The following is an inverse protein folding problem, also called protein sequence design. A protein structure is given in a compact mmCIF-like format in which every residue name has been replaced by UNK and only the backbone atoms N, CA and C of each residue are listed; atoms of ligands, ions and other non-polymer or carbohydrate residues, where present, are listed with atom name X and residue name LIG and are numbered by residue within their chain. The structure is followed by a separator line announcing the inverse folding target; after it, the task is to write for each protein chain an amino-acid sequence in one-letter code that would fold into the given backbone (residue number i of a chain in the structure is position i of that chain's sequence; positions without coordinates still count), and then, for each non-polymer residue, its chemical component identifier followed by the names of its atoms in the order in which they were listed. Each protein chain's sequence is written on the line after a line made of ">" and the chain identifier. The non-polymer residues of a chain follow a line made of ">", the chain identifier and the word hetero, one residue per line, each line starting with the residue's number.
data_IF_682386405251
#
_entry.id   IF_682386405251
#
_cell.length_a   1.000
_cell.length_b   1.000
_cell.length_c   1.000
_cell.angle_alpha   90.00
_cell.angle_beta   90.00
_cell.angle_gamma   90.00
#
_symmetry.space_group_name_H-M   'P 1'
#
loop_
_entity.id
_entity.type
_entity.pdbx_description
1 polymer ?
#
# COMPACT_ATOMS: atom_id res chain seq x y z
N UNK A 1 9.19 48.41 10.71
CA UNK A 1 8.20 47.27 10.98
C UNK A 1 7.64 46.94 12.67
N UNK A 2 6.35 47.71 12.88
CA UNK A 2 6.51 47.76 14.11
C UNK A 2 5.98 46.39 14.81
N UNK A 3 6.75 46.22 16.05
CA UNK A 3 7.00 45.20 16.92
C UNK A 3 5.85 44.88 17.41
N UNK A 4 5.56 43.83 17.45
CA UNK A 4 4.55 42.96 17.97
C UNK A 4 4.39 43.43 19.10
N UNK A 5 2.91 44.05 19.83
CA UNK A 5 2.50 44.07 21.25
C UNK A 5 2.33 42.96 21.86
N UNK A 6 2.23 41.85 21.66
CA UNK A 6 1.66 40.37 22.33
C UNK A 6 3.76 39.58 22.61
N UNK A 7 3.97 40.32 21.95
CA UNK A 7 5.27 39.12 22.03
C UNK A 7 5.86 39.45 23.82
N UNK A 8 6.02 38.72 25.03
CA UNK A 8 6.78 39.22 25.89
C UNK A 8 8.57 39.09 25.34
N UNK A 9 9.09 39.37 26.08
CA UNK A 9 10.72 39.14 26.06
C UNK A 9 11.60 38.02 26.94
N UNK A 10 11.84 37.12 25.55
CA UNK A 10 12.01 35.73 27.10
C UNK A 10 12.96 36.00 27.56
N UNK A 11 13.10 35.63 28.96
CA UNK A 11 13.59 36.31 30.31
C UNK A 11 15.38 34.92 29.86
N UNK A 12 16.61 35.72 29.64
CA UNK A 12 17.78 34.94 29.40
C UNK A 12 17.59 33.82 30.62
N UNK A 13 18.09 32.84 30.14
CA UNK A 13 18.59 31.89 31.17
C UNK A 13 19.74 32.30 32.10
N UNK A 14 20.17 32.35 33.64
CA UNK A 14 20.92 32.89 34.29
C UNK A 14 21.17 31.52 34.82
N UNK A 15 22.34 31.06 34.90
CA UNK A 15 22.79 29.49 35.38
C UNK A 15 23.04 30.03 36.67
N UNK A 16 23.43 31.21 37.24
CA UNK A 16 24.19 31.45 38.40
C UNK A 16 23.38 30.95 39.38
N UNK A 17 21.59 30.92 39.90
CA UNK A 17 20.90 31.38 41.00
C UNK A 17 20.11 29.94 40.73
N UNK A 18 20.81 28.66 40.15
CA UNK A 18 20.67 27.26 40.15
C UNK A 18 20.93 27.07 41.83
N UNK A 19 20.17 27.16 42.88
CA UNK A 19 20.04 26.18 43.95
C UNK A 19 19.93 24.93 43.61
N UNK A 20 21.48 24.70 43.52
CA UNK A 20 21.12 23.07 43.84
C UNK A 20 20.66 22.26 44.76
N UNK A 21 19.78 21.28 45.35
CA UNK A 21 19.07 21.22 46.36
C UNK A 21 20.03 19.92 47.24
N UNK A 22 19.91 20.11 48.59
CA UNK A 22 20.78 19.74 49.09
C UNK A 22 21.35 17.77 49.05
N UNK A 23 19.90 17.37 48.24
CA UNK A 23 19.58 16.12 48.25
C UNK A 23 21.01 15.82 46.68
N UNK A 24 21.51 16.94 46.00
CA UNK A 24 22.28 16.57 44.87
C UNK A 24 23.81 16.59 45.80
N UNK A 25 23.73 17.53 46.27
CA UNK A 25 25.24 18.01 46.92
C UNK A 25 25.70 16.80 47.98
N UNK A 26 24.72 15.75 48.63
CA UNK A 26 25.23 14.93 49.33
C UNK A 26 25.55 13.18 48.41
N UNK A 27 25.23 13.31 47.00
CA UNK A 27 25.56 12.36 46.04
C UNK A 27 26.56 12.61 45.82
N UNK A 28 26.94 14.17 45.49
CA UNK A 28 28.57 14.38 45.04
C UNK A 28 29.57 13.91 46.28
N UNK A 29 29.41 14.81 47.79
CA UNK A 29 29.70 14.57 48.35
C UNK A 29 30.22 13.26 49.13
N UNK A 30 29.38 12.21 49.12
CA UNK A 30 29.72 10.74 49.65
C UNK A 30 30.68 10.04 49.17
N UNK A 31 31.08 10.58 47.71
CA UNK A 31 32.16 9.74 46.76
C UNK A 31 33.28 10.02 46.59
N UNK A 32 34.27 10.59 47.79
CA UNK A 32 35.62 10.92 47.34
C UNK A 32 36.53 10.08 47.68
N UNK A 33 36.42 8.95 46.44
CA UNK A 33 37.12 7.96 46.03
C UNK A 33 36.50 7.61 44.29
N UNK A 34 37.40 8.04 43.22
CA UNK A 34 37.68 7.83 42.60
C UNK A 34 36.29 6.93 41.80
N UNK A 35 35.24 8.07 41.13
CA UNK A 35 34.22 7.53 40.43
C UNK A 35 34.39 7.98 39.18
N UNK A 36 35.87 8.21 38.96
CA UNK A 36 35.78 8.62 37.07
C UNK A 36 37.12 8.08 36.50
N UNK A 37 37.94 7.03 37.27
CA UNK A 37 38.73 6.32 36.71
C UNK A 37 38.15 4.72 36.12
N UNK A 38 37.35 4.35 36.63
CA UNK A 38 36.54 3.36 35.94
C UNK A 38 35.37 3.65 35.00
N UNK A 39 35.05 5.00 34.66
CA UNK A 39 33.15 5.26 34.26
C UNK A 39 33.47 6.27 33.05
N UNK A 40 34.90 6.01 32.41
CA UNK A 40 34.80 6.61 31.49
C UNK A 40 34.84 5.47 30.49
N UNK A 41 35.05 3.98 30.45
CA UNK A 41 35.00 3.35 29.67
C UNK A 41 33.66 2.97 28.96
N UNK A 42 32.45 3.33 30.00
CA UNK A 42 31.25 3.13 29.66
C UNK A 42 30.30 4.06 29.52
N UNK A 43 30.47 5.19 29.22
CA UNK A 43 30.19 6.33 28.90
C UNK A 43 30.28 6.42 27.22
N UNK A 44 30.63 5.47 26.61
CA UNK A 44 30.35 4.89 24.89
C UNK A 44 29.13 4.41 25.26
N UNK A 45 28.15 5.46 24.49
CA UNK A 45 27.05 4.36 24.05
C UNK A 45 27.54 4.19 22.51
N UNK A 46 28.11 3.50 22.11
CA UNK A 46 28.05 2.97 20.90
C UNK A 46 26.88 2.16 21.07
N UNK A 47 25.72 3.00 19.55
CA UNK A 47 24.55 2.54 19.51
C UNK A 47 25.05 1.35 19.67
N UNK A 48 24.43 -0.31 19.97
CA UNK A 48 24.27 -1.59 19.14
C UNK A 48 23.81 -1.42 17.98
N UNK A 49 24.55 -2.07 17.02
CA UNK A 49 23.86 -1.70 15.64
C UNK A 49 22.74 -3.17 15.57
N UNK A 50 21.84 -2.78 16.31
CA UNK A 50 20.22 -3.73 16.20
C UNK A 50 19.75 -3.46 14.95
N UNK A 51 20.51 -2.73 14.17
CA UNK A 51 19.96 -2.52 12.77
C UNK A 51 18.65 -4.07 11.90
N UNK A 52 18.07 -3.53 11.91
CA UNK A 52 17.24 -4.91 11.18
C UNK A 52 17.83 -5.51 9.92
N UNK A 53 18.29 -7.00 10.21
CA UNK A 53 19.24 -7.55 9.39
C UNK A 53 18.17 -8.23 8.49
N UNK A 54 18.37 -7.84 7.42
CA UNK A 54 17.78 -8.67 5.94
C UNK A 54 17.51 -9.94 6.23
N UNK A 55 16.41 -10.04 5.66
CA UNK A 55 15.97 -11.91 6.29
C UNK A 55 15.95 -11.68 5.01
N UNK A 56 15.37 -11.83 3.87
CA UNK A 56 15.09 -12.07 2.39
C UNK A 56 14.70 -11.03 1.20
N UNK A 57 14.89 -11.33 0.75
CA UNK A 57 14.94 -10.51 -0.80
C UNK A 57 14.47 -10.76 -2.02
N UNK A 58 13.51 -10.51 -2.95
CA UNK A 58 13.05 -10.66 -4.01
C UNK A 58 12.90 -9.75 -5.08
N UNK A 59 13.74 -10.02 -6.09
CA UNK A 59 13.80 -9.34 -7.47
C UNK A 59 12.92 -9.45 -8.35
N UNK A 60 11.96 -8.08 -8.87
CA UNK A 60 11.04 -8.18 -9.32
C UNK A 60 11.02 -7.15 -10.92
N UNK A 61 12.42 -7.52 -11.32
CA UNK A 61 12.90 -7.14 -12.53
C UNK A 61 12.44 -5.72 -13.09
N UNK A 62 12.17 -4.96 -12.58
CA UNK A 62 11.71 -3.46 -12.15
C UNK A 62 11.51 -2.94 -11.12
N UNK A 63 11.12 -1.44 -11.34
CA UNK A 63 11.21 -0.43 -10.26
C UNK A 63 9.69 -0.68 -9.86
N UNK A 64 9.63 -1.34 -8.01
CA UNK A 64 7.93 -0.96 -7.64
C UNK A 64 8.08 0.38 -7.18
N UNK A 65 7.02 1.16 -7.78
CA UNK A 65 6.62 2.18 -6.98
C UNK A 65 5.26 1.94 -6.33
N UNK A 66 4.56 0.80 -6.69
CA UNK A 66 3.32 0.14 -6.02
C UNK A 66 3.68 -0.65 -4.36
N UNK A 67 2.31 -0.20 -3.51
CA UNK A 67 2.74 -1.10 -2.26
C UNK A 67 2.72 -2.75 -2.51
N UNK A 68 2.98 -3.53 -1.12
CA UNK A 68 2.66 -4.68 -1.29
C UNK A 68 0.82 -4.68 -0.89
N UNK A 69 0.24 -5.75 -1.43
CA UNK A 69 -1.19 -5.96 -0.97
C UNK A 69 -0.66 -7.36 -0.34
N UNK A 70 -1.88 -8.03 0.51
CA UNK A 70 -1.91 -9.02 1.64
C UNK A 70 -3.14 -9.54 0.35
N UNK A 71 -3.11 -10.56 -0.05
CA UNK A 71 -4.41 -11.20 -0.83
C UNK A 71 -5.28 -12.30 0.39
N UNK A 72 -6.10 -11.61 0.70
CA UNK A 72 -7.09 -12.41 1.71
C UNK A 72 -7.71 -13.57 1.00
N UNK A 73 -7.13 -14.85 1.33
CA UNK A 73 -7.61 -15.94 0.94
C UNK A 73 -8.81 -17.27 2.34
N UNK A 74 -9.50 -17.64 1.66
CA UNK A 74 -10.80 -18.81 2.57
C UNK A 74 -9.35 -19.76 3.01
N UNK A 75 -8.55 -20.07 1.82
CA UNK A 75 -7.48 -20.96 2.50
C UNK A 75 -6.38 -20.31 3.39
N UNK A 76 -5.82 -20.94 4.44
CA UNK A 76 -5.11 -20.31 5.15
C UNK A 76 -3.71 -20.17 4.70
N UNK A 77 -3.48 -19.77 3.69
CA UNK A 77 -2.22 -19.44 2.88
C UNK A 77 -1.72 -17.94 2.65
N UNK A 78 -0.99 -17.50 3.36
CA UNK A 78 -0.77 -16.36 2.97
C UNK A 78 -0.01 -15.91 1.94
N UNK A 79 -0.53 -15.30 0.99
CA UNK A 79 -0.15 -15.03 -0.52
C UNK A 79 -0.56 -13.42 -0.21
N UNK A 80 1.45 -12.61 -1.18
CA UNK A 80 1.32 -10.86 -1.32
C UNK A 80 1.22 -10.98 -2.91
N UNK A 81 0.85 -9.94 -3.18
CA UNK A 81 1.15 -9.01 -4.26
C UNK A 81 1.81 -8.16 -4.46
N UNK A 82 2.74 -7.70 -5.53
CA UNK A 82 3.11 -6.67 -5.77
C UNK A 82 3.50 -5.71 -7.55
N UNK A 83 2.86 -5.03 -7.54
CA UNK A 83 3.30 -4.33 -9.22
C UNK A 83 4.51 -3.37 -9.55
N UNK A 84 5.26 -3.49 -10.26
CA UNK A 84 6.27 -3.02 -10.97
C UNK A 84 5.95 -1.79 -12.08
N UNK A 85 6.87 -0.77 -12.41
CA UNK A 85 6.69 0.04 -13.80
C UNK A 85 6.68 -0.67 -14.96
N UNK A 86 6.98 -1.50 -15.16
CA UNK A 86 7.01 -2.58 -16.74
C UNK A 86 5.32 -3.16 -16.62
N UNK A 87 4.58 -3.11 -15.39
CA UNK A 87 3.10 -3.32 -15.57
C UNK A 87 3.18 -5.22 -15.38
N UNK A 88 3.95 -5.39 -14.58
CA UNK A 88 4.40 -7.29 -13.83
C UNK A 88 3.67 -6.73 -12.11
N UNK A 89 2.27 -7.67 -12.55
CA UNK A 89 2.53 -8.23 -10.97
C UNK A 89 2.83 -9.54 -10.87
N UNK A 90 3.70 -9.21 -9.74
CA UNK A 90 3.87 -10.67 -9.19
C UNK A 90 3.32 -11.23 -7.63
N UNK A 91 2.60 -12.10 -7.68
CA UNK A 91 2.54 -12.97 -6.89
C UNK A 91 3.51 -13.96 -6.18
N UNK A 92 3.86 -13.38 -4.59
CA UNK A 92 4.53 -14.26 -4.22
C UNK A 92 4.20 -14.47 -2.40
N UNK A 93 4.60 -15.87 -2.16
CA UNK A 93 4.62 -16.32 -0.82
C UNK A 93 5.81 -16.52 -0.16
N UNK A 94 6.10 -16.40 1.92
CA UNK A 94 6.73 -17.16 2.42
C UNK A 94 7.18 -18.20 2.83
N UNK A 95 8.13 -18.45 1.98
CA UNK A 95 8.77 -20.05 1.71
C UNK A 95 9.51 -19.88 3.32
N UNK A 96 10.17 -21.29 3.76
CA UNK A 96 10.65 -21.76 4.78
C UNK A 96 12.29 -20.91 4.92
N UNK A 97 12.71 -20.67 3.78
CA UNK A 97 13.68 -19.92 3.91
C UNK A 97 14.48 -19.06 2.61
N UNK A 98 13.35 -18.80 2.18
CA UNK A 98 13.23 -17.63 0.76
C UNK A 98 11.69 -17.24 0.61
N UNK A 99 11.89 -15.70 0.31
CA UNK A 99 10.25 -15.18 -0.61
C UNK A 99 10.18 -16.22 -2.04
N UNK A 100 9.04 -16.74 -2.48
CA UNK A 100 9.10 -17.56 -3.63
C UNK A 100 8.25 -17.14 -4.15
N UNK A 101 8.26 -16.69 -5.67
CA UNK A 101 7.36 -16.03 -6.93
C UNK A 101 6.00 -17.68 -7.07
N UNK A 102 5.24 -16.91 -7.01
CA UNK A 102 3.76 -18.37 -7.57
C UNK A 102 4.01 -17.93 -8.74
N UNK A 103 3.30 -16.95 -9.08
CA UNK A 103 2.72 -16.67 -10.22
C UNK A 103 3.19 -15.43 -10.68
N UNK A 104 2.77 -14.44 -11.87
CA UNK A 104 3.11 -13.37 -12.30
C UNK A 104 1.83 -12.99 -13.41
N UNK A 105 1.22 -11.69 -13.45
CA UNK A 105 0.72 -11.44 -14.19
C UNK A 105 1.50 -9.89 -15.25
N UNK A 106 1.17 -10.01 -16.56
CA UNK A 106 1.58 -9.16 -17.37
C UNK A 106 0.89 -8.16 -17.75
N UNK A 107 0.73 -6.67 -17.39
CA UNK A 107 -0.54 -6.18 -17.84
C UNK A 107 0.07 -4.83 -19.13
N UNK A 108 -0.42 -4.71 -20.33
CA UNK A 108 0.35 -3.38 -20.92
C UNK A 108 0.29 -1.89 -19.93
N UNK A 109 1.09 -1.05 -19.99
CA UNK A 109 1.36 0.13 -19.24
C UNK A 109 1.97 0.20 -17.62
N UNK A 110 2.16 1.01 -17.09
CA UNK A 110 3.32 1.07 -16.29
C UNK A 110 2.26 1.47 -15.16
N UNK A 111 2.22 -0.11 -14.22
CA UNK A 111 1.20 0.12 -12.74
C UNK A 111 2.40 0.82 -12.11
N UNK A 112 1.71 2.38 -11.68
CA UNK A 112 2.04 3.15 -10.46
C UNK A 112 1.73 2.97 -9.47
N UNK A 113 0.51 2.53 -9.19
CA UNK A 113 -0.31 2.56 -8.19
C UNK A 113 -0.71 0.79 -7.78
N UNK A 114 -0.81 1.26 -6.22
CA UNK A 114 -0.95 -0.38 -5.58
C UNK A 114 -2.33 -1.11 -6.31
N UNK A 115 -2.37 -2.16 -7.00
CA UNK A 115 -3.63 -2.49 -6.62
C UNK A 115 -4.78 -3.10 -5.90
N UNK A 116 -5.49 -3.15 -5.85
CA UNK A 116 -7.04 -3.83 -4.94
C UNK A 116 -7.42 -4.98 -5.14
N UNK A 117 -7.03 -5.93 -3.98
CA UNK A 117 -7.93 -7.15 -4.22
C UNK A 117 -9.12 -7.43 -3.73
N UNK A 118 -10.13 -7.86 -4.12
CA UNK A 118 -11.60 -8.22 -3.26
C UNK A 118 -12.48 -9.19 -4.58
N UNK A 119 -12.33 -10.61 -3.05
CA UNK A 119 -13.51 -11.48 -3.42
C UNK A 119 -12.72 -12.69 -4.76
N UNK A 120 -11.76 -12.43 -4.60
CA UNK A 120 -10.45 -13.62 -5.86
C UNK A 120 -10.29 -12.20 -7.12
N UNK A 121 -10.49 -11.03 -7.06
CA UNK A 121 -10.13 -10.24 -8.37
C UNK A 121 -9.44 -9.13 -7.96
N UNK A 122 -8.24 -9.05 -8.79
CA UNK A 122 -7.33 -8.17 -8.59
C UNK A 122 -7.61 -7.30 -9.09
N UNK A 123 -7.78 -5.62 -9.00
CA UNK A 123 -7.72 -4.50 -9.88
C UNK A 123 -6.47 -3.46 -9.81
N UNK A 124 -6.25 -3.44 -11.07
CA UNK A 124 -4.95 -2.66 -10.98
C UNK A 124 -5.34 -1.73 -12.10
N UNK A 125 -4.49 -0.58 -12.11
CA UNK A 125 -4.75 0.58 -12.98
C UNK A 125 -3.32 1.29 -13.57
N UNK A 126 -2.91 1.55 -14.64
CA UNK A 126 -1.84 2.22 -15.25
C UNK A 126 -1.68 3.77 -15.68
N UNK A 127 -0.76 4.07 -15.11
CA UNK A 127 -0.29 5.32 -15.10
C UNK A 127 -1.11 5.64 -16.82
N UNK A 128 -0.95 5.47 -17.78
CA UNK A 128 -1.56 5.60 -18.95
C UNK A 128 -3.39 5.32 -19.42
N UNK A 129 -3.60 5.21 -17.87
CA UNK A 129 -5.14 5.24 -18.17
C UNK A 129 -6.30 4.10 -18.41
N UNK A 130 -5.11 3.05 -18.22
CA UNK A 130 -6.12 1.25 -18.53
C UNK A 130 -6.26 0.78 -17.04
N UNK A 131 -7.50 0.86 -16.66
CA UNK A 131 -8.12 0.53 -15.76
C UNK A 131 -7.88 -1.90 -15.87
N UNK A 132 -7.51 -2.86 -15.63
CA UNK A 132 -7.26 -4.01 -15.44
C UNK A 132 -8.40 -4.44 -14.59
N UNK A 133 -9.08 -6.11 -14.71
CA UNK A 133 -9.83 -6.76 -13.69
C UNK A 133 -8.74 -8.29 -14.42
N UNK A 134 -8.73 -8.66 -12.88
CA UNK A 134 -7.64 -10.13 -13.40
C UNK A 134 -8.28 -10.76 -11.41
N UNK A 135 -8.80 -11.96 -12.37
CA UNK A 135 -9.33 -13.32 -11.40
C UNK A 135 -7.62 -13.70 -11.44
N UNK A 136 -7.97 -13.93 -10.08
CA UNK A 136 -6.53 -14.62 -9.35
C UNK A 136 -6.80 -16.34 -9.08
N UNK A 137 -8.09 -16.97 -9.29
CA UNK A 137 -8.27 -17.96 -8.98
C UNK A 137 -8.62 -18.25 -7.50
N UNK A 138 -8.26 -17.50 -6.70
CA UNK A 138 -8.47 -17.35 -5.21
C UNK A 138 -9.71 -17.31 -4.63
N UNK A 139 -10.65 -17.36 -4.94
CA UNK A 139 -12.01 -16.96 -4.52
C UNK A 139 -12.71 -19.00 -4.73
N UNK A 140 -11.70 -19.52 -5.24
CA UNK A 140 -12.74 -21.01 -5.70
C UNK A 140 -12.11 -21.60 -4.48
N UNK A 141 -13.09 -22.96 -3.29
CA UNK A 141 -12.47 -23.45 -2.75
C UNK A 141 -11.53 -24.78 -3.28
N UNK A 142 -11.63 -25.13 -4.59
CA UNK A 142 -10.43 -25.42 -5.19
C UNK A 142 -8.81 -25.49 -5.41
N UNK A 143 -8.90 -23.85 -4.72
CA UNK A 143 -8.09 -23.24 -5.02
C UNK A 143 -6.48 -23.66 -4.72
N UNK A 144 -6.53 -24.93 -3.06
CA UNK A 144 -6.01 -25.11 -2.80
C UNK A 144 -4.78 -26.27 -3.80
N UNK A 145 -5.13 -26.81 -4.90
CA UNK A 145 -4.55 -28.02 -5.81
C UNK A 145 -4.38 -26.69 -6.83
N UNK A 146 -5.17 -25.71 -7.35
CA UNK A 146 -4.78 -25.65 -8.79
C UNK A 146 -3.75 -24.23 -8.88
N UNK A 147 -3.54 -23.92 -7.79
CA UNK A 147 -2.60 -22.27 -7.57
C UNK A 147 -3.24 -20.83 -8.35
N UNK A 148 -2.52 -19.77 -8.28
CA UNK A 148 -3.06 -18.79 -9.06
C UNK A 148 -3.01 -19.07 -10.18
N UNK A 149 -4.07 -18.79 -11.20
CA UNK A 149 -4.24 -19.11 -12.38
C UNK A 149 -5.44 -17.17 -12.72
N UNK A 150 -3.79 -16.52 -13.43
CA UNK A 150 -4.24 -15.03 -13.51
C UNK A 150 -5.40 -15.37 -14.76
N UNK A 151 -6.58 -14.81 -14.99
CA UNK A 151 -7.41 -14.71 -15.61
C UNK A 151 -7.73 -12.96 -15.94
N UNK A 152 -7.57 -12.24 -17.19
CA UNK A 152 -8.05 -11.09 -17.68
C UNK A 152 -9.59 -10.67 -17.59
N UNK A 153 -10.38 -10.36 -16.74
CA UNK A 153 -11.57 -10.66 -16.68
C UNK A 153 -12.35 -9.31 -17.81
N UNK A 154 -11.80 -8.04 -17.50
CA UNK A 154 -12.27 -7.00 -18.07
C UNK A 154 -10.90 -5.99 -18.77
N UNK A 155 -10.51 -5.16 -19.18
CA UNK A 155 -9.97 -3.78 -19.17
C UNK A 155 -10.92 -2.71 -19.75
N UNK A 156 -10.79 -1.41 -18.99
CA UNK A 156 -11.04 -0.51 -19.97
C UNK A 156 -10.16 0.98 -19.75
N UNK A 157 -10.42 1.48 -21.19
CA UNK A 157 -9.27 2.47 -21.23
C UNK A 157 -9.84 3.90 -20.80
N UNK A 158 -9.63 4.60 -20.10
CA UNK A 158 -9.80 5.94 -19.48
C UNK A 158 -9.61 6.84 -20.82
N UNK A 159 -9.74 8.04 -20.17
CA UNK A 159 -9.37 9.57 -21.08
C UNK A 159 -7.83 9.76 -20.49
N UNK A 160 -8.04 10.22 -19.56
CA UNK A 160 -6.57 10.22 -19.09
C UNK A 160 -6.04 9.17 -18.04
N UNK A 161 -4.55 9.44 -17.64
CA UNK A 161 -3.99 8.62 -16.55
C UNK A 161 -4.75 8.09 -15.12
N UNK A 162 -4.16 7.96 -14.93
CA UNK A 162 -4.90 7.21 -13.37
C UNK A 162 -3.59 6.80 -13.02
N UNK A 163 -3.42 8.08 -11.68
CA UNK A 163 -2.39 8.53 -10.88
C UNK A 163 -2.62 7.93 -9.47
N UNK A 164 -3.68 7.56 -9.09
CA UNK A 164 -4.28 7.21 -7.39
C UNK A 164 -4.71 5.85 -7.56
N UNK A 165 -4.77 5.11 -6.39
CA UNK A 165 -4.93 4.07 -5.51
C UNK A 165 -6.09 4.00 -5.91
N UNK A 166 -7.08 2.42 -6.89
CA UNK A 166 -8.01 2.12 -6.65
C UNK A 166 -8.56 2.08 -5.09
N UNK A 167 -10.37 2.01 -5.15
CA UNK A 167 -10.82 2.12 -4.20
C UNK A 167 -11.53 1.20 -3.82
N UNK A 168 -11.81 0.05 -2.93
CA UNK A 168 -13.25 -0.42 -2.97
C UNK A 168 -14.28 0.00 -2.01
N UNK A 169 -15.35 -0.03 -2.21
CA UNK A 169 -16.19 0.60 -1.64
C UNK A 169 -17.53 -0.59 -1.71
N UNK A 170 -17.62 -1.30 -0.56
CA UNK A 170 -18.84 -1.86 -1.12
C UNK A 170 -18.39 -2.84 -2.03
N UNK A 171 -19.88 -2.69 -2.82
CA UNK A 171 -19.33 -3.52 -4.07
C UNK A 171 -19.51 -2.94 -5.86
N UNK A 172 -18.21 -1.19 -5.40
CA UNK A 172 -17.86 -0.27 -6.52
C UNK A 172 -16.56 -0.30 -6.08
N UNK A 173 -15.62 -0.15 -7.69
CA UNK A 173 -14.36 -0.16 -7.41
C UNK A 173 -14.51 1.58 -7.93
N UNK A 174 -13.70 1.90 -7.31
CA UNK A 174 -13.47 3.90 -7.62
C UNK A 174 -12.34 3.95 -8.21
N UNK A 175 -12.31 4.66 -9.41
CA UNK A 175 -10.95 4.89 -9.74
C UNK A 175 -11.27 6.34 -10.23
N UNK A 176 -10.31 7.07 -9.62
CA UNK A 176 -9.69 8.56 -10.12
C UNK A 176 -8.67 9.01 -11.06
N UNK A 177 -9.28 9.09 -12.37
CA UNK A 177 -8.49 9.65 -12.82
C UNK A 177 -8.33 11.33 -13.09
N UNK A 178 -7.19 11.97 -14.37
CA UNK A 178 -6.85 13.20 -14.38
C UNK A 178 -7.67 13.94 -14.64
N UNK A 179 -9.11 12.94 -15.35
CA UNK A 179 -10.25 13.68 -15.69
C UNK A 179 -11.50 13.42 -15.18
N UNK A 180 -11.55 12.51 -14.28
CA UNK A 180 -13.01 12.55 -13.04
C UNK A 180 -12.66 11.08 -12.17
N UNK A 181 -13.82 11.21 -11.43
CA UNK A 181 -13.76 9.67 -10.81
C UNK A 181 -15.38 9.17 -10.99
N UNK A 182 -14.73 7.39 -11.62
CA UNK A 182 -15.32 6.48 -11.67
C UNK A 182 -15.73 5.48 -11.17
N UNK A 183 -17.36 4.99 -11.07
CA UNK A 183 -17.20 3.88 -10.35
C UNK A 183 -17.38 2.82 -11.05
N UNK A 184 -16.82 1.43 -11.12
CA UNK A 184 -16.96 0.50 -11.48
C UNK A 184 -18.18 -0.80 -10.65
N UNK A 185 -18.42 -1.79 -11.21
CA UNK A 185 -19.40 -3.04 -9.97
C UNK A 185 -18.04 -3.75 -9.74
N UNK A 186 -17.61 -4.03 -8.92
CA UNK A 186 -16.64 -5.52 -8.29
C UNK A 186 -17.24 -6.20 -8.70
N UNK A 187 -16.12 -7.49 -9.44
CA UNK A 187 -17.08 -8.77 -9.49
C UNK A 187 -16.99 -9.43 -8.42
N UNK A 188 -18.60 -9.82 -7.49
CA UNK A 188 -18.75 -11.11 -6.82
C UNK A 188 -19.43 -12.23 -7.92
N UNK A 189 -19.43 -13.45 -7.00
CA UNK A 189 -20.59 -14.65 -7.79
C UNK A 189 -21.46 -13.96 -8.07
N UNK A 190 -22.43 -13.87 -9.28
CA UNK A 190 -23.10 -13.22 -9.70
C UNK A 190 -23.48 -12.22 -10.88
N UNK A 191 -22.48 -11.18 -11.00
CA UNK A 191 -22.78 -9.81 -11.27
C UNK A 191 -22.83 -9.98 -12.56
N UNK A 192 -23.33 -8.72 -13.20
CA UNK A 192 -23.06 -8.23 -14.96
C UNK A 192 -23.19 -6.49 -14.78
N UNK A 193 -22.01 -6.23 -15.62
CA UNK A 193 -20.94 -5.18 -15.47
C UNK A 193 -22.36 -4.07 -15.56
N UNK A 194 -21.98 -3.07 -14.73
CA UNK A 194 -22.23 -1.38 -14.56
C UNK A 194 -21.47 -0.68 -14.60
N UNK A 195 -21.45 0.89 -15.59
CA UNK A 195 -20.65 1.93 -15.26
C UNK A 195 -20.86 2.83 -14.95
N UNK A 196 -20.06 4.11 -13.68
CA UNK A 196 -20.55 4.78 -13.61
C UNK A 196 -19.58 5.86 -13.83
N UNK A 197 -20.00 7.07 -14.50
CA UNK A 197 -19.46 8.30 -14.44
C UNK A 197 -19.85 9.40 -13.53
N UNK A 198 -19.44 9.95 -12.31
CA UNK A 198 -19.51 11.22 -11.38
C UNK A 198 -18.98 12.72 -12.30
N UNK A 199 -19.79 12.97 -12.82
CA UNK A 199 -19.19 14.47 -13.19
C UNK A 199 -19.70 15.41 -12.36
N UNK A 200 -19.23 16.49 -11.79
CA UNK A 200 -19.36 17.65 -10.87
C UNK A 200 -20.39 18.15 -11.11
N UNK A 201 -21.74 17.71 -11.25
CA UNK A 201 -23.27 18.47 -11.08
C UNK A 201 -24.05 17.28 -10.25
N UNK A 202 -24.06 17.60 -8.96
CA UNK A 202 -25.22 16.73 -7.90
C UNK A 202 -25.81 16.18 -8.74
N UNK A 203 -26.07 14.90 -9.60
CA UNK A 203 -27.00 14.16 -9.92
C UNK A 203 -26.11 12.71 -10.76
N UNK A 204 -26.66 11.77 -9.71
CA UNK A 204 -26.29 10.10 -10.51
C UNK A 204 -27.17 9.86 -11.34
N UNK A 205 -26.63 10.39 -12.87
CA UNK A 205 -27.20 8.94 -13.97
C UNK A 205 -26.71 8.18 -14.28
N UNK A 206 -27.54 7.03 -13.65
CA UNK A 206 -27.22 5.48 -14.15
C UNK A 206 -27.82 5.21 -15.69
N UNK A 207 -26.65 4.83 -16.35
CA UNK A 207 -26.75 4.33 -17.76
C UNK A 207 -26.16 2.68 -17.91
N UNK A 208 -27.31 2.16 -17.47
CA UNK A 208 -26.82 0.41 -17.87
C UNK A 208 -27.25 0.69 -19.59
N UNK A 209 -26.00 0.05 -19.92
CA UNK A 209 -25.60 -0.48 -21.32
C UNK A 209 -25.98 -2.04 -21.37
N UNK A 210 -26.87 -2.58 -21.75
CA UNK A 210 -27.09 -4.01 -22.38
C UNK A 210 -26.17 -4.00 -23.69
N UNK A 211 -24.85 -5.32 -23.55
CA UNK A 211 -24.50 -5.98 -24.85
C UNK A 211 -26.13 -6.80 -24.78
N UNK A 212 -26.23 -6.86 -25.86
CA UNK A 212 -27.32 -7.99 -26.70
C UNK A 212 -26.07 -8.94 -27.12
N UNK A 213 -26.19 -10.02 -26.83
CA UNK A 213 -25.77 -11.25 -27.39
C UNK A 213 -26.87 -11.60 -28.40
N UNK A 214 -26.59 -11.64 -29.82
CA UNK A 214 -27.03 -12.20 -30.63
C UNK A 214 -26.62 -13.99 -30.76
N UNK A 215 -28.17 -14.91 -30.05
CA UNK A 215 -28.27 -15.91 -30.40
C UNK A 215 -29.14 -16.27 -31.85
N UNK A 216 -27.63 -16.97 -33.09
CA UNK A 216 -28.26 -17.32 -33.87
C UNK A 216 -28.81 -18.86 -33.71
N UNK A 217 -29.83 -19.14 -33.29
CA UNK A 217 -30.40 -21.03 -33.70
C UNK A 217 -30.95 -20.72 -35.31
N UNK A 218 -30.07 -21.33 -36.03
CA UNK A 218 -30.50 -21.96 -37.54
C UNK A 218 -31.43 -23.14 -37.26
N UNK A 219 -31.99 -23.00 -37.86
CA UNK A 219 -33.23 -23.89 -38.31
C UNK A 219 -32.45 -24.78 -39.52
#
# INVERSE_FOLDING_TARGET
>A
MSENPYLKPLKAFDSANLLLDESFTALIKGKTGSLLGDAEDDLTFEPKSDAPKESFSLRTGGAIHSGCIKLANKINREIYAAANLKGEIFFFEQGQSALQTVSKVTLQGSIYTSPVFFEGVLYAATREGTVYAVDTGLNSSTAETDGIRNKLLWQKKMKKGVLAEPVIAGKYLLITSLDGIYAFDTFGPGFRYAFYRVRGQTSLRIRLQRQQTAENLGV
#
